data_IF_315143971908
#
_entry.id   IF_315143971908
#
_cell.length_a   1.000
_cell.length_b   1.000
_cell.length_c   1.000
_cell.angle_alpha   90.00
_cell.angle_beta   90.00
_cell.angle_gamma   90.00
#
_symmetry.space_group_name_H-M   'P 1'
#
loop_
_entity.id
_entity.type
_entity.pdbx_description
1 polymer ?
#
# COMPACT_ATOMS: atom_id res chain seq x y z
N UNK A 1 16.88 -22.82 -31.92
CA UNK A 1 15.95 -22.29 -30.47
C UNK A 1 16.34 -22.67 -29.00
N UNK A 2 16.91 -21.48 -28.39
CA UNK A 2 17.46 -21.56 -27.06
C UNK A 2 16.81 -19.57 -26.74
N UNK A 3 16.63 -19.22 -26.52
CA UNK A 3 15.84 -18.12 -25.99
C UNK A 3 16.56 -17.58 -24.68
N UNK A 4 18.08 -17.10 -24.03
CA UNK A 4 18.20 -17.08 -22.91
C UNK A 4 18.16 -15.80 -22.09
N UNK A 5 17.30 -15.81 -21.53
CA UNK A 5 16.71 -14.49 -20.43
C UNK A 5 17.34 -14.13 -19.93
N UNK A 6 18.48 -13.49 -20.41
CA UNK A 6 20.07 -12.67 -19.94
C UNK A 6 19.50 -11.24 -20.70
N UNK A 7 18.70 -10.42 -20.27
CA UNK A 7 18.95 -8.81 -20.09
C UNK A 7 17.71 -8.13 -19.16
N UNK A 8 17.67 -8.57 -17.65
CA UNK A 8 16.66 -7.77 -17.15
C UNK A 8 17.63 -6.86 -16.78
N UNK A 9 17.62 -5.43 -17.55
CA UNK A 9 18.09 -4.24 -17.18
C UNK A 9 17.68 -3.87 -15.93
N UNK A 10 18.19 -4.27 -14.73
CA UNK A 10 17.23 -3.44 -13.45
C UNK A 10 17.76 -1.88 -13.42
N UNK A 11 16.59 -1.07 -13.89
CA UNK A 11 16.62 0.04 -13.72
C UNK A 11 16.56 0.27 -12.59
N UNK A 12 17.91 1.02 -11.91
CA UNK A 12 17.70 1.34 -10.43
C UNK A 12 16.63 2.30 -9.65
N UNK A 13 15.46 1.52 -9.63
CA UNK A 13 14.55 2.49 -9.08
C UNK A 13 15.13 2.78 -7.73
N UNK A 14 15.89 3.91 -7.72
CA UNK A 14 16.52 4.82 -6.30
C UNK A 14 14.75 4.77 -5.53
N UNK A 15 14.67 4.55 -4.26
CA UNK A 15 13.39 4.79 -3.87
C UNK A 15 13.57 6.73 -3.60
N UNK A 16 12.74 7.34 -4.55
CA UNK A 16 12.46 8.47 -3.95
C UNK A 16 11.64 8.50 -3.11
N UNK A 17 12.19 9.92 -2.16
CA UNK A 17 12.24 9.97 -0.60
C UNK A 17 10.15 10.16 -0.87
N UNK A 18 9.26 9.64 -0.18
CA UNK A 18 8.04 9.94 -0.35
C UNK A 18 7.84 12.03 -0.60
N UNK A 19 7.39 11.70 -1.65
CA UNK A 19 7.17 13.41 -1.86
C UNK A 19 6.67 14.26 -0.85
N UNK A 20 7.29 14.64 -0.05
CA UNK A 20 6.61 15.81 1.05
C UNK A 20 5.55 16.00 0.37
N UNK A 21 3.98 15.75 -0.42
CA UNK A 21 2.83 16.81 -0.42
C UNK A 21 2.99 16.62 0.95
N UNK A 22 2.86 17.50 1.63
CA UNK A 22 2.17 18.13 2.58
C UNK A 22 0.75 18.50 1.90
N UNK A 23 0.11 17.12 1.97
CA UNK A 23 -1.58 17.49 1.01
C UNK A 23 -2.08 18.50 2.28
N UNK A 24 -2.11 19.73 1.35
CA UNK A 24 -2.67 20.76 1.89
C UNK A 24 -4.12 20.22 1.89
N UNK A 25 -4.26 20.31 3.19
CA UNK A 25 -5.72 19.45 3.53
C UNK A 25 -7.06 20.26 3.06
N UNK A 26 -6.86 20.47 1.78
CA UNK A 26 -8.27 20.95 0.88
C UNK A 26 -9.29 20.02 1.83
N UNK A 27 -10.44 20.95 2.67
CA UNK A 27 -11.06 20.08 3.30
C UNK A 27 -11.93 19.21 2.76
N UNK A 28 -12.01 17.71 3.15
CA UNK A 28 -13.60 16.60 2.71
C UNK A 28 -14.21 17.33 2.11
N UNK A 29 -14.47 17.57 1.06
CA UNK A 29 -15.85 18.21 0.42
C UNK A 29 -17.01 17.45 1.02
N UNK A 30 -18.02 18.37 1.31
CA UNK A 30 -19.27 17.81 1.86
C UNK A 30 -19.80 17.60 0.50
N UNK A 31 -20.27 17.36 -0.72
CA UNK A 31 -20.71 17.88 -1.78
C UNK A 31 -21.24 16.09 -2.10
N UNK A 32 -20.43 15.17 -1.47
CA UNK A 32 -21.05 13.42 -1.66
C UNK A 32 -20.93 13.21 -3.13
N UNK A 33 -20.76 13.76 -4.65
CA UNK A 33 -20.89 13.50 -5.21
C UNK A 33 -19.61 13.72 -6.32
N UNK A 34 -18.53 14.76 -5.81
CA UNK A 34 -17.05 14.98 -6.54
C UNK A 34 -16.59 13.25 -6.90
N UNK A 35 -15.48 13.23 -7.75
CA UNK A 35 -14.55 11.69 -7.73
C UNK A 35 -14.55 11.59 -6.47
N UNK A 36 -13.24 12.80 -5.70
CA UNK A 36 -13.00 12.75 -4.74
C UNK A 36 -13.76 11.50 -3.23
N UNK A 37 -14.92 12.35 -3.32
CA UNK A 37 -16.07 11.78 -2.46
C UNK A 37 -16.27 10.43 -2.47
N UNK A 38 -16.70 9.58 -3.75
CA UNK A 38 -17.06 8.66 -4.46
C UNK A 38 -16.12 8.14 -4.37
N UNK A 39 -14.66 8.06 -4.75
CA UNK A 39 -13.41 7.34 -3.71
C UNK A 39 -13.31 6.91 -2.59
N UNK A 40 -13.60 7.79 -1.96
CA UNK A 40 -13.43 8.14 -0.10
C UNK A 40 -14.28 6.70 -0.04
N UNK A 41 -15.99 6.88 -0.44
CA UNK A 41 -16.68 6.33 0.12
C UNK A 41 -16.27 4.75 -0.09
N UNK A 42 -15.97 4.33 -1.74
CA UNK A 42 -15.74 3.46 -2.04
C UNK A 42 -14.23 2.66 -1.63
N UNK A 43 -13.03 3.29 -1.10
CA UNK A 43 -12.55 3.13 -0.05
C UNK A 43 -12.27 2.27 1.63
N UNK A 44 -13.53 3.34 1.94
CA UNK A 44 -14.14 3.22 3.17
C UNK A 44 -14.34 1.76 3.40
N UNK A 45 -15.73 1.70 2.35
CA UNK A 45 -16.40 0.31 2.59
C UNK A 45 -15.37 -0.86 1.83
N UNK A 46 -14.39 -0.84 1.31
CA UNK A 46 -13.62 -2.13 1.07
C UNK A 46 -12.49 -1.74 2.59
N UNK A 47 -12.44 -0.83 2.91
CA UNK A 47 -11.84 -1.06 4.50
C UNK A 47 -12.61 -2.23 5.24
N UNK A 48 -13.92 -1.36 5.20
CA UNK A 48 -14.89 -2.02 6.18
C UNK A 48 -14.77 -3.93 5.81
N UNK A 49 -15.02 -3.96 4.62
CA UNK A 49 -15.10 -5.10 4.46
C UNK A 49 -14.08 -6.53 4.50
N UNK A 50 -12.63 -5.56 4.23
CA UNK A 50 -11.46 -6.55 4.28
C UNK A 50 -10.54 -6.02 6.00
N UNK A 51 -10.58 -4.70 6.39
CA UNK A 51 -9.77 -4.86 7.61
C UNK A 51 -10.91 -4.10 8.99
N UNK A 52 -11.97 -4.10 8.87
CA UNK A 52 -12.97 -3.83 10.30
C UNK A 52 -12.87 -5.28 11.45
N UNK A 53 -12.04 -6.28 10.70
CA UNK A 53 -11.70 -7.26 12.02
C UNK A 53 -10.84 -6.75 12.63
N UNK A 54 -11.80 -7.01 14.30
CA UNK A 54 -11.17 -6.44 15.61
C UNK A 54 -9.92 -7.08 15.66
N UNK A 55 -9.01 -8.17 14.73
CA UNK A 55 -8.05 -8.93 15.38
C UNK A 55 -7.35 -8.49 13.60
N UNK A 56 -7.48 -7.60 13.08
CA UNK A 56 -6.65 -8.00 12.03
C UNK A 56 -5.27 -7.49 12.57
N UNK A 57 -5.14 -6.53 13.01
CA UNK A 57 -3.54 -6.15 13.46
C UNK A 57 -2.90 -6.91 14.56
N UNK A 58 -3.98 -7.84 15.14
CA UNK A 58 -3.59 -8.62 16.27
C UNK A 58 -2.20 -9.36 15.57
N UNK A 59 -1.70 -9.82 17.12
CA UNK A 59 0.14 -10.99 16.72
C UNK A 59 -0.26 -11.79 16.20
N UNK A 60 -0.56 -12.42 15.00
CA UNK A 60 -0.75 -13.53 14.41
C UNK A 60 1.16 -14.64 14.41
N UNK A 61 1.19 -15.27 15.48
CA UNK A 61 2.38 -16.22 15.13
C UNK A 61 2.28 -16.01 14.07
N UNK A 62 3.83 -15.41 13.38
CA UNK A 62 4.42 -15.68 12.43
C UNK A 62 5.60 -17.07 12.65
N UNK A 63 4.51 -18.12 11.84
CA UNK A 63 5.15 -19.54 11.68
C UNK A 63 6.46 -19.94 11.36
N UNK A 64 6.67 -18.66 10.45
CA UNK A 64 7.85 -18.67 9.30
C UNK A 64 8.74 -17.00 9.44
N UNK A 65 9.88 -16.96 10.18
CA UNK A 65 10.74 -16.27 10.16
C UNK A 65 11.01 -15.52 9.09
N UNK A 66 11.50 -14.42 8.45
CA UNK A 66 12.10 -14.47 7.80
C UNK A 66 13.58 -14.57 8.22
N UNK A 67 14.87 -15.01 7.17
CA UNK A 67 16.23 -15.49 7.38
C UNK A 67 16.06 -14.32 7.44
N UNK A 68 15.87 -13.22 7.00
CA UNK A 68 16.59 -11.69 6.84
C UNK A 68 16.21 -10.72 8.28
N UNK A 69 15.00 -10.95 8.94
CA UNK A 69 14.81 -10.72 10.37
C UNK A 69 15.91 -10.97 11.52
N UNK A 70 16.78 -11.80 11.30
CA UNK A 70 17.43 -12.28 12.45
C UNK A 70 19.41 -11.54 12.06
N UNK A 71 19.63 -10.69 11.02
CA UNK A 71 20.75 -10.16 10.79
C UNK A 71 20.82 -8.44 11.35
N UNK A 72 19.97 -8.26 12.25
CA UNK A 72 19.73 -6.89 13.29
C UNK A 72 20.54 -7.21 14.08
#
# INVERSE_FOLDING_TARGET
MKTTWSEVRFNKFTPAEPPTFRSVSRGRCRCGQCARSLDNERWERIFEQNFADPDYYEFRLVRHASPLGALG
#
